data_IF_307278380149
#
_entry.id   IF_307278380149
#
_cell.length_a   1.000
_cell.length_b   1.000
_cell.length_c   1.000
_cell.angle_alpha   90.00
_cell.angle_beta   90.00
_cell.angle_gamma   90.00
#
_symmetry.space_group_name_H-M   'P 1'
#
loop_
_entity.id
_entity.type
_entity.pdbx_description
1 polymer ?
#
# COMPACT_ATOMS: atom_id res chain seq x y z
N UNK A 1 -19.41 15.58 11.15
CA UNK A 1 -20.79 15.98 9.76
C UNK A 1 -21.47 14.27 9.64
N UNK A 2 -20.42 13.69 9.57
CA UNK A 2 -20.85 11.84 8.76
C UNK A 2 -21.34 11.54 9.87
N UNK A 3 -21.19 11.58 11.04
CA UNK A 3 -21.95 10.77 11.85
C UNK A 3 -23.31 10.94 12.21
N UNK A 4 -23.98 11.77 11.52
CA UNK A 4 -25.00 12.61 11.88
C UNK A 4 -26.03 12.14 11.15
N UNK A 5 -25.30 11.65 9.88
CA UNK A 5 -26.17 10.96 8.22
C UNK A 5 -26.08 9.63 8.32
N UNK A 6 -25.05 8.84 9.49
CA UNK A 6 -25.52 7.39 8.57
C UNK A 6 -25.00 6.65 10.67
N UNK A 7 -25.92 6.85 11.36
CA UNK A 7 -25.42 6.52 12.42
C UNK A 7 -24.82 4.46 12.59
N UNK A 8 -24.10 4.23 12.75
CA UNK A 8 -23.62 3.13 12.37
C UNK A 8 -23.00 2.77 11.52
N UNK A 9 -22.47 3.15 10.34
CA UNK A 9 -21.62 3.31 9.18
C UNK A 9 -20.16 4.19 9.68
N UNK A 10 -19.10 3.35 10.13
CA UNK A 10 -17.86 4.30 9.82
C UNK A 10 -17.32 4.69 8.06
N UNK A 11 -16.77 6.03 8.41
CA UNK A 11 -16.34 5.86 6.96
C UNK A 11 -15.72 4.76 6.29
N UNK A 12 -15.66 4.52 5.08
CA UNK A 12 -14.91 3.79 4.31
C UNK A 12 -13.68 3.92 4.81
N UNK A 13 -12.95 2.65 4.80
CA UNK A 13 -11.10 2.52 5.23
C UNK A 13 -10.47 3.37 4.67
N UNK A 14 -9.50 4.62 5.14
CA UNK A 14 -9.06 5.44 4.60
C UNK A 14 -8.17 4.14 3.14
N UNK A 15 -7.01 4.87 2.36
CA UNK A 15 -6.38 4.05 0.90
C UNK A 15 -5.19 4.37 2.03
N UNK A 16 -4.79 3.26 2.23
CA UNK A 16 -3.17 3.22 2.27
C UNK A 16 -2.11 4.01 1.13
N UNK A 17 -1.15 5.15 1.38
CA UNK A 17 -0.35 5.29 0.27
C UNK A 17 1.19 4.99 0.64
N UNK A 18 1.57 4.14 0.17
CA UNK A 18 2.92 3.68 0.11
C UNK A 18 4.03 4.52 -1.05
N UNK A 19 4.75 5.22 -0.21
CA UNK A 19 5.80 5.34 -1.13
C UNK A 19 7.21 4.96 -0.94
N UNK A 20 7.87 4.51 -1.69
CA UNK A 20 9.16 3.72 -1.66
C UNK A 20 10.10 4.29 -2.61
N UNK A 21 11.39 4.27 -2.57
CA UNK A 21 12.23 4.58 -3.43
C UNK A 21 12.66 3.50 -4.31
N UNK A 22 12.40 3.75 -5.78
CA UNK A 22 12.72 2.32 -6.69
C UNK A 22 13.93 3.08 -7.03
N UNK A 23 15.42 2.62 -7.62
CA UNK A 23 16.33 2.77 -8.76
C UNK A 23 16.13 1.78 -9.86
N UNK A 24 15.92 3.25 -11.28
CA UNK A 24 15.46 2.29 -12.58
C UNK A 24 17.21 2.39 -13.29
N UNK A 25 17.38 1.35 -13.56
CA UNK A 25 18.91 1.23 -14.15
C UNK A 25 18.78 0.75 -15.83
N UNK A 26 19.60 1.46 -16.41
CA UNK A 26 19.38 1.50 -17.56
C UNK A 26 19.30 0.14 -18.39
N UNK A 27 19.88 -0.86 -17.92
CA UNK A 27 19.84 -2.09 -18.57
C UNK A 27 18.41 -2.75 -18.34
N UNK A 28 17.33 -2.49 -17.19
CA UNK A 28 16.57 -2.81 -16.79
C UNK A 28 15.58 -1.82 -17.81
N UNK A 29 15.82 -0.52 -17.96
CA UNK A 29 14.63 0.06 -18.80
C UNK A 29 15.19 -0.10 -20.26
N UNK A 30 16.63 -0.17 -20.84
CA UNK A 30 16.40 -0.94 -22.38
C UNK A 30 15.93 -2.20 -22.55
N UNK A 31 16.12 -3.18 -21.49
CA UNK A 31 15.43 -4.68 -21.99
C UNK A 31 13.64 -4.22 -22.22
N UNK A 32 12.78 -3.43 -21.29
CA UNK A 32 11.73 -3.04 -21.24
C UNK A 32 11.24 -2.74 -22.44
N UNK A 33 12.31 -1.95 -23.24
CA UNK A 33 11.87 -0.68 -23.89
C UNK A 33 12.40 -1.03 -25.65
N UNK A 34 13.52 -2.28 -26.13
CA UNK A 34 14.08 -3.47 -26.74
C UNK A 34 12.78 -3.22 -27.64
N UNK A 35 11.83 -3.94 -27.18
CA UNK A 35 10.41 -4.64 -28.35
C UNK A 35 9.85 -3.33 -28.93
N UNK A 36 9.78 -2.11 -28.02
CA UNK A 36 9.18 -0.81 -28.74
C UNK A 36 10.07 -0.53 -30.07
N UNK A 37 11.85 -0.66 -29.25
CA UNK A 37 12.66 0.38 -30.28
C UNK A 37 12.51 -0.66 -32.00
N UNK A 38 12.76 -1.96 -31.81
CA UNK A 38 12.45 -2.92 -32.73
C UNK A 38 10.97 -2.84 -33.62
N UNK A 39 9.75 -2.25 -33.27
CA UNK A 39 9.03 -2.18 -33.89
C UNK A 39 8.78 -0.98 -34.71
N UNK A 40 9.50 0.24 -34.19
CA UNK A 40 10.04 2.21 -34.21
C UNK A 40 10.45 1.73 -35.43
N UNK A 41 11.39 0.90 -35.82
CA UNK A 41 12.14 0.38 -37.05
C UNK A 41 11.18 0.08 -38.36
N UNK A 42 10.01 -0.58 -38.30
CA UNK A 42 8.89 -0.88 -38.97
C UNK A 42 8.40 0.03 -39.11
N UNK A 43 7.15 -0.50 -39.63
CA UNK A 43 6.02 0.28 -40.11
C UNK A 43 5.26 1.01 -39.03
N UNK A 44 4.57 2.16 -38.80
CA UNK A 44 4.09 2.61 -38.12
C UNK A 44 2.65 2.51 -37.70
N UNK A 45 2.33 1.86 -36.40
CA UNK A 45 1.27 1.39 -35.96
C UNK A 45 0.64 2.46 -34.65
N UNK A 46 -1.03 2.54 -34.96
CA UNK A 46 -1.66 2.66 -33.47
C UNK A 46 -1.44 2.67 -32.50
N UNK A 47 -1.46 1.04 -32.93
CA UNK A 47 -1.05 0.38 -31.48
C UNK A 47 0.38 0.48 -30.89
N UNK A 48 1.35 0.50 -31.73
CA UNK A 48 2.76 1.25 -31.30
C UNK A 48 2.67 2.13 -30.69
N UNK A 49 1.74 3.57 -30.90
CA UNK A 49 1.82 4.59 -30.17
C UNK A 49 1.39 4.40 -28.97
N UNK A 50 0.46 3.66 -28.82
CA UNK A 50 -0.61 3.72 -27.85
C UNK A 50 0.47 2.97 -26.47
N UNK A 51 1.42 2.24 -27.17
CA UNK A 51 2.31 1.16 -26.77
C UNK A 51 3.01 2.05 -26.18
N UNK A 52 3.86 2.44 -26.81
CA UNK A 52 4.97 3.49 -26.38
C UNK A 52 4.27 4.68 -25.30
N UNK A 53 3.01 5.37 -25.47
CA UNK A 53 2.54 6.08 -24.58
C UNK A 53 2.60 5.75 -23.50
N UNK A 54 2.16 4.24 -23.17
CA UNK A 54 1.63 3.44 -21.66
C UNK A 54 3.35 3.14 -21.16
N UNK A 55 4.51 2.85 -21.55
CA UNK A 55 5.46 2.60 -21.43
C UNK A 55 6.57 3.59 -21.10
N UNK A 56 6.51 4.97 -21.71
CA UNK A 56 7.40 6.06 -21.81
C UNK A 56 7.21 7.41 -20.50
N UNK A 57 8.51 7.03 -19.44
CA UNK A 57 8.45 8.05 -18.55
C UNK A 57 9.55 9.44 -19.03
N UNK A 58 9.52 10.15 -18.52
CA UNK A 58 10.74 10.57 -17.76
C UNK A 58 11.69 10.78 -17.33
N UNK A 59 11.80 10.03 -16.18
CA UNK A 59 12.86 8.80 -15.90
C UNK A 59 12.97 7.80 -16.95
N UNK A 60 12.44 7.22 -17.16
CA UNK A 60 12.98 6.19 -18.48
C UNK A 60 13.62 6.47 -19.47
N UNK A 61 13.70 8.13 -19.94
CA UNK A 61 14.17 8.35 -21.05
C UNK A 61 15.29 9.20 -20.44
N UNK A 62 15.88 9.21 -19.62
CA UNK A 62 16.76 9.96 -18.82
C UNK A 62 18.16 8.90 -18.63
N UNK A 63 17.68 7.40 -18.51
CA UNK A 63 18.32 6.82 -18.49
C UNK A 63 18.61 5.45 -19.31
N UNK A 64 17.83 5.62 -20.58
CA UNK A 64 17.48 4.96 -22.23
C UNK A 64 19.40 5.59 -22.79
N UNK A 65 19.96 4.92 -23.60
CA UNK A 65 20.89 4.87 -24.45
C UNK A 65 20.48 5.90 -25.35
N UNK A 66 21.45 7.06 -25.85
CA UNK A 66 21.32 7.96 -27.15
C UNK A 66 20.62 7.51 -28.02
N UNK A 67 20.96 6.02 -28.72
CA UNK A 67 20.62 5.39 -29.67
C UNK A 67 19.08 5.33 -29.36
N UNK A 68 18.65 4.88 -28.73
CA UNK A 68 17.37 4.39 -28.27
C UNK A 68 16.23 5.73 -28.33
N UNK A 69 17.10 6.77 -27.66
CA UNK A 69 16.49 8.72 -27.69
C UNK A 69 16.59 8.87 -28.91
N UNK A 70 17.47 8.41 -29.82
CA UNK A 70 17.35 9.00 -30.95
C UNK A 70 16.32 8.58 -32.29
N UNK A 71 16.40 7.18 -31.56
CA UNK A 71 14.84 7.00 -32.77
C UNK A 71 13.82 7.04 -31.76
N UNK A 72 13.39 7.37 -30.54
CA UNK A 72 11.99 7.86 -29.54
C UNK A 72 12.30 9.96 -30.20
N UNK A 73 13.16 10.55 -30.37
CA UNK A 73 12.99 11.75 -30.55
C UNK A 73 12.02 11.72 -32.12
N UNK A 74 12.58 11.20 -32.82
CA UNK A 74 11.29 10.67 -34.25
C UNK A 74 9.98 10.34 -33.86
N UNK A 75 9.33 9.88 -33.54
CA UNK A 75 8.56 9.69 -32.82
C UNK A 75 7.89 11.06 -31.97
N UNK A 76 8.53 11.47 -31.03
CA UNK A 76 7.90 12.68 -30.11
C UNK A 76 7.99 13.77 -30.99
N UNK A 77 8.67 14.15 -31.72
CA UNK A 77 8.77 15.07 -32.34
C UNK A 77 7.22 15.43 -33.49
N UNK A 78 6.92 14.40 -33.83
CA UNK A 78 5.25 14.08 -34.43
C UNK A 78 4.15 13.88 -33.59
N UNK A 79 4.50 13.91 -32.10
CA UNK A 79 3.33 14.18 -31.29
C UNK A 79 2.87 15.16 -31.20
N UNK A 80 1.61 15.85 -31.01
CA UNK A 80 0.76 16.59 -30.83
C UNK A 80 1.12 17.35 -29.52
N UNK A 81 1.73 16.50 -28.16
CA UNK A 81 1.28 16.96 -26.76
C UNK A 81 2.95 17.34 -26.54
N UNK A 82 3.32 18.26 -26.06
CA UNK A 82 4.55 18.95 -25.78
C UNK A 82 5.29 18.47 -24.96
N UNK A 83 4.88 17.74 -23.99
CA UNK A 83 5.33 17.21 -22.86
C UNK A 83 6.31 16.09 -23.34
N UNK A 84 6.64 15.63 -24.20
CA UNK A 84 7.14 14.47 -24.81
C UNK A 84 8.65 15.45 -25.22
N UNK A 85 8.80 16.37 -25.54
CA UNK A 85 9.54 17.53 -26.11
C UNK A 85 10.05 17.72 -24.99
N UNK A 86 9.54 17.99 -23.83
CA UNK A 86 10.23 18.61 -22.70
C UNK A 86 10.94 17.56 -22.01
N UNK A 87 10.37 16.51 -22.42
CA UNK A 87 10.73 15.20 -21.41
C UNK A 87 12.42 14.67 -21.68
N UNK A 88 12.56 14.35 -23.89
CA UNK A 88 13.37 14.26 -24.05
C UNK A 88 15.22 15.64 -23.57
N UNK A 89 14.34 16.79 -23.65
CA UNK A 89 15.64 17.53 -23.31
C UNK A 89 15.66 17.81 -22.17
N UNK A 90 14.88 17.24 -20.83
CA UNK A 90 15.48 17.14 -19.86
C UNK A 90 16.38 15.87 -19.84
N UNK A 91 16.18 15.10 -20.97
CA UNK A 91 16.99 14.00 -20.72
C UNK A 91 17.92 14.04 -21.24
N UNK A 92 18.71 15.09 -21.48
CA UNK A 92 20.16 15.41 -22.37
C UNK A 92 21.34 14.91 -21.83
N UNK A 93 21.32 14.16 -20.18
CA UNK A 93 22.30 13.92 -19.57
C UNK A 93 21.96 11.84 -20.08
N UNK A 94 23.22 11.60 -20.05
CA UNK A 94 23.32 10.29 -20.31
C UNK A 94 23.73 9.55 -18.76
N UNK A 95 22.63 9.33 -18.09
CA UNK A 95 22.44 8.49 -16.91
C UNK A 95 22.24 7.08 -17.16
N UNK A 96 22.67 6.49 -15.92
CA UNK A 96 23.01 4.71 -16.28
C UNK A 96 22.03 4.18 -14.82
N UNK A 97 21.38 5.34 -14.64
CA UNK A 97 20.66 4.93 -13.19
C UNK A 97 19.86 6.35 -12.46
N UNK A 98 18.80 6.43 -12.56
CA UNK A 98 17.74 7.08 -11.28
C UNK A 98 17.32 6.49 -10.19
N UNK A 99 17.04 7.66 -9.05
CA UNK A 99 16.09 7.14 -8.22
C UNK A 99 14.82 7.93 -8.38
N UNK A 100 13.95 7.08 -8.34
CA UNK A 100 12.47 7.92 -8.11
C UNK A 100 11.67 7.33 -6.83
N UNK A 101 10.61 8.09 -6.68
CA UNK A 101 9.37 7.55 -5.38
C UNK A 101 8.32 6.78 -6.22
N UNK A 102 8.09 5.57 -5.83
CA UNK A 102 7.25 4.84 -6.67
C UNK A 102 5.70 5.06 -5.44
N UNK A 103 5.00 5.78 -6.03
CA UNK A 103 3.84 5.51 -4.91
C UNK A 103 2.61 4.42 -5.86
N UNK A 104 2.56 3.49 -4.47
CA UNK A 104 1.42 2.35 -4.87
C UNK A 104 0.36 2.46 -3.46
N UNK A 105 -0.72 2.92 -4.51
CA UNK A 105 -2.04 2.91 -3.76
C UNK A 105 -2.43 1.39 -3.54
N UNK A 106 -2.93 1.68 -1.78
CA UNK A 106 -3.31 0.04 -1.31
C UNK A 106 -4.82 0.74 -0.93
N UNK A 107 -5.39 -0.28 -1.44
CA UNK A 107 -7.12 -0.34 -1.01
C UNK A 107 -7.26 -0.10 0.88
N UNK A 108 -7.92 0.68 1.21
CA UNK A 108 -8.09 0.56 2.42
C UNK A 108 -8.83 -0.66 3.61
N UNK A 109 -9.54 -1.09 2.52
CA UNK A 109 -10.28 -2.32 2.90
C UNK A 109 -9.80 -3.25 2.62
N UNK A 110 -8.68 -4.04 1.98
CA UNK A 110 -7.66 -4.48 1.90
C UNK A 110 -6.63 -4.70 3.01
N UNK A 111 -6.09 -3.37 3.02
CA UNK A 111 -5.05 -2.87 3.88
C UNK A 111 -5.43 -2.84 5.46
N UNK A 112 -6.83 -2.50 6.46
CA UNK A 112 -7.09 -2.33 7.16
C UNK A 112 -8.04 -3.51 7.39
N UNK A 113 -8.37 -4.67 6.51
CA UNK A 113 -8.72 -5.88 7.21
C UNK A 113 -7.90 -7.18 6.81
N UNK A 114 -6.50 -7.00 6.73
CA UNK A 114 -5.26 -7.59 6.61
C UNK A 114 -4.75 -7.86 7.77
N UNK A 115 -5.40 -9.16 8.52
CA UNK A 115 -4.91 -10.00 9.51
C UNK A 115 -3.32 -9.85 9.74
N UNK A 116 -2.42 -9.97 8.42
CA UNK A 116 -1.04 -10.32 8.41
C UNK A 116 -0.19 -9.04 8.77
N UNK A 117 -1.18 -8.03 8.38
CA UNK A 117 -0.71 -6.78 8.57
C UNK A 117 -0.63 -6.70 9.74
N UNK A 118 -2.10 -7.02 10.40
CA UNK A 118 -1.98 -6.43 11.81
C UNK A 118 -1.16 -7.68 13.40
N UNK A 119 -0.53 -8.37 12.10
CA UNK A 119 0.37 -9.50 12.92
C UNK A 119 1.84 -8.91 12.90
N UNK A 120 1.91 -8.21 11.71
CA UNK A 120 3.36 -7.69 11.65
C UNK A 120 3.58 -6.33 12.70
N UNK A 121 2.80 -5.37 12.82
CA UNK A 121 2.18 -4.26 13.52
C UNK A 121 2.46 -4.91 15.31
N UNK A 122 2.09 -5.93 15.45
CA UNK A 122 1.63 -6.81 16.84
C UNK A 122 3.20 -7.28 16.89
N UNK A 123 4.18 -7.82 16.31
CA UNK A 123 5.15 -8.29 16.47
C UNK A 123 6.34 -6.86 16.37
N UNK A 124 6.21 -6.02 15.94
CA UNK A 124 7.20 -4.73 16.06
C UNK A 124 7.01 -4.58 17.54
N UNK A 125 5.50 -3.97 17.97
CA UNK A 125 5.29 -3.77 19.41
C UNK A 125 5.78 -4.64 20.45
N UNK A 126 5.54 -5.83 20.12
CA UNK A 126 6.60 -6.77 21.35
C UNK A 126 7.68 -6.42 21.38
N UNK A 127 8.78 -6.41 20.22
CA UNK A 127 9.72 -5.53 20.71
C UNK A 127 10.37 -4.29 21.04
N UNK A 128 9.05 -3.53 20.58
CA UNK A 128 9.52 -2.27 21.43
C UNK A 128 9.39 -2.52 22.64
N UNK A 129 8.20 -2.82 22.95
CA UNK A 129 7.83 -3.79 24.70
C UNK A 129 9.12 -4.39 25.50
N UNK A 130 9.99 -5.06 24.22
CA UNK A 130 11.28 -5.61 25.10
C UNK A 130 12.59 -4.74 25.59
N UNK A 131 12.47 -4.19 24.40
CA UNK A 131 13.51 -3.15 24.06
C UNK A 131 13.75 -1.67 25.23
N UNK A 132 12.59 -1.03 25.21
CA UNK A 132 12.49 -0.12 26.23
C UNK A 132 12.51 -0.56 27.03
N UNK A 133 12.83 0.83 28.52
CA UNK A 133 13.01 0.52 29.72
C UNK A 133 12.09 1.01 30.41
N UNK A 134 11.00 -0.27 30.29
CA UNK A 134 9.96 0.14 30.97
C UNK A 134 9.64 -0.37 32.78
N UNK A 135 8.95 0.02 33.53
CA UNK A 135 8.55 -0.36 34.46
C UNK A 135 8.08 -1.60 34.61
N UNK A 136 8.18 -2.44 35.65
CA UNK A 136 7.57 -4.17 35.14
C UNK A 136 5.67 -4.32 35.26
N UNK A 137 5.35 -2.81 36.08
CA UNK A 137 3.64 -2.93 36.03
C UNK A 137 3.64 -2.00 34.68
N UNK A 138 4.07 -1.31 33.86
CA UNK A 138 4.23 -0.65 32.84
C UNK A 138 4.15 -2.12 31.54
N UNK A 139 5.24 -2.79 31.51
CA UNK A 139 5.52 -3.86 30.77
C UNK A 139 4.10 -5.10 31.10
N UNK A 140 3.41 -4.98 32.12
CA UNK A 140 2.53 -6.33 32.95
C UNK A 140 1.49 -5.60 31.77
N UNK A 141 1.01 -4.36 31.71
CA UNK A 141 0.00 -3.67 30.96
C UNK A 141 -0.22 -3.83 29.86
N UNK A 142 1.25 -3.80 29.34
CA UNK A 142 0.99 -3.46 28.00
C UNK A 142 1.13 -5.03 27.75
N UNK A 143 1.77 -5.64 27.30
CA UNK A 143 2.13 -7.28 27.37
C UNK A 143 0.66 -7.83 27.40
N UNK A 144 -0.11 -7.24 28.11
CA UNK A 144 -2.08 -7.86 28.29
C UNK A 144 -2.29 -7.35 27.08
N UNK A 145 -2.49 -5.97 26.75
CA UNK A 145 -2.98 -5.27 25.99
C UNK A 145 -2.54 -5.60 24.54
N UNK A 146 -1.52 -6.32 24.37
CA UNK A 146 -0.86 -7.05 23.12
C UNK A 146 -1.49 -8.34 23.21
N UNK A 147 -1.46 -8.80 24.20
CA UNK A 147 -2.25 -10.67 24.41
C UNK A 147 -3.66 -10.41 23.64
N UNK A 148 -4.48 -9.46 24.04
CA UNK A 148 -5.44 -9.42 24.30
C UNK A 148 -5.95 -8.94 22.22
N UNK A 149 -5.25 -8.18 22.05
CA UNK A 149 -5.35 -7.67 20.76
C UNK A 149 -4.59 -8.97 19.60
N UNK A 150 -3.85 -9.80 19.78
CA UNK A 150 -3.65 -11.18 19.30
C UNK A 150 -4.73 -11.63 19.43
N UNK A 151 -5.42 -11.85 20.21
CA UNK A 151 -6.29 -13.30 20.18
C UNK A 151 -7.48 -12.64 19.63
N UNK A 152 -7.78 -11.31 19.66
CA UNK A 152 -9.01 -10.96 18.62
C UNK A 152 -8.37 -11.07 17.03
N UNK A 153 -7.29 -10.88 16.63
CA UNK A 153 -6.55 -11.40 15.40
C UNK A 153 -6.93 -12.84 14.86
N UNK A 154 -6.24 -13.76 16.06
CA UNK A 154 -6.75 -14.67 15.69
C UNK A 154 -8.53 -15.39 15.80
N UNK A 155 -9.07 -14.65 16.52
CA UNK A 155 -10.35 -15.06 16.13
C UNK A 155 -11.00 -14.63 15.06
N UNK A 156 -10.63 -13.25 14.09
CA UNK A 156 -11.05 -12.65 12.86
C UNK A 156 -10.18 -13.16 11.40
N UNK A 157 -9.30 -14.43 11.80
CA UNK A 157 -8.86 -14.99 11.16
C UNK A 157 -9.88 -16.79 10.99
N UNK A 158 -10.15 -16.77 11.91
CA UNK A 158 -11.00 -18.13 12.36
C UNK A 158 -12.31 -17.70 11.46
N UNK A 159 -12.82 -16.48 11.94
CA UNK A 159 -14.25 -16.64 11.17
C UNK A 159 -13.73 -16.39 9.64
N UNK A 160 -13.18 -15.88 9.27
CA UNK A 160 -12.71 -15.75 7.42
C UNK A 160 -12.12 -16.93 7.40
N UNK A 161 -11.18 -17.88 7.74
CA UNK A 161 -11.05 -19.30 6.88
C UNK A 161 -12.39 -19.76 7.23
N UNK A 162 -13.51 -18.92 7.55
CA UNK A 162 -14.50 -20.42 7.63
C UNK A 162 -15.57 -19.67 6.69
N UNK A 163 -15.44 -18.49 6.80
CA UNK A 163 -16.28 -18.16 5.84
C UNK A 163 -17.75 -17.20 6.93
N UNK A 164 -17.25 -17.55 7.91
CA UNK A 164 -18.51 -16.51 9.37
C UNK A 164 -18.00 -15.47 9.41
N UNK A 165 -19.18 -14.58 9.41
CA UNK A 165 -19.27 -13.31 10.02
C UNK A 165 -18.85 -13.49 11.63
N UNK A 166 -18.43 -12.13 11.92
CA UNK A 166 -18.04 -11.55 13.33
C UNK A 166 -19.44 -11.98 13.59
N UNK A 167 -19.55 -11.90 15.23
CA UNK A 167 -20.15 -11.45 15.88
C UNK A 167 -20.90 -10.28 16.47
N UNK A 168 -21.97 -9.42 16.16
CA UNK A 168 -21.94 -8.51 16.56
C UNK A 168 -22.48 -8.28 17.39
N UNK A 169 -21.36 -7.02 18.35
CA UNK A 169 -21.73 -7.03 19.77
C UNK A 169 -23.02 -6.12 19.64
N UNK A 170 -24.14 -6.81 20.31
CA UNK A 170 -25.29 -6.25 20.59
C UNK A 170 -25.27 -5.31 21.79
N UNK A 171 -26.42 -4.24 21.91
CA UNK A 171 -26.34 -2.80 22.87
C UNK A 171 -25.82 -3.19 24.27
N UNK A 172 -26.86 -4.14 24.45
CA UNK A 172 -27.04 -4.98 25.61
C UNK A 172 -26.21 -5.53 26.44
N UNK A 173 -25.11 -6.42 25.47
CA UNK A 173 -23.93 -6.95 25.86
C UNK A 173 -22.27 -6.10 26.04
N UNK A 174 -23.20 -5.00 25.39
CA UNK A 174 -21.78 -3.92 25.54
C UNK A 174 -22.07 -3.39 26.46
N UNK A 175 -23.30 -2.65 27.47
CA UNK A 175 -23.45 -1.96 28.30
C UNK A 175 -23.10 -2.81 29.31
N UNK A 176 -23.54 -4.37 29.66
CA UNK A 176 -22.62 -4.96 30.21
C UNK A 176 -21.46 -5.18 31.03
N UNK A 177 -20.72 -5.07 29.31
CA UNK A 177 -19.06 -5.52 29.66
C UNK A 177 -18.78 -4.19 29.81
N UNK A 178 -18.96 -2.71 29.94
CA UNK A 178 -18.64 -1.76 30.11
C UNK A 178 -19.16 -1.23 31.83
N UNK A 179 -20.52 -1.73 31.75
CA UNK A 179 -20.83 -1.70 33.74
C UNK A 179 -19.72 -2.44 34.57
N UNK A 180 -18.89 -3.50 34.04
CA UNK A 180 -18.34 -4.64 34.67
C UNK A 180 -17.16 -4.42 34.28
N UNK A 181 -16.24 -3.24 33.56
CA UNK A 181 -15.22 -2.29 33.92
C UNK A 181 -14.73 -1.55 34.89
N UNK A 182 -16.31 -0.52 35.49
CA UNK A 182 -16.05 0.15 36.31
C UNK A 182 -16.03 -0.17 37.65
N UNK A 183 -17.06 -1.93 37.94
CA UNK A 183 -16.81 -2.11 39.09
C UNK A 183 -15.87 -3.36 39.22
N UNK A 184 -14.69 -3.67 39.76
CA UNK A 184 -13.86 -4.63 39.70
C UNK A 184 -14.45 -5.55 40.53
N UNK A 185 -15.46 -5.91 40.33
CA UNK A 185 -15.94 -7.64 40.73
C UNK A 185 -17.80 -7.70 40.72
N UNK A 186 -17.39 -8.30 39.12
CA UNK A 186 -19.53 -8.69 38.69
C UNK A 186 -19.17 -10.37 38.32
N UNK A 187 -20.23 -11.19 39.06
CA UNK A 187 -20.23 -12.79 38.97
C UNK A 187 -20.53 -13.11 37.66
N UNK A 188 -19.70 -14.52 37.21
CA UNK A 188 -19.88 -14.99 36.38
C UNK A 188 -21.85 -15.47 36.08
N UNK A 189 -22.31 -15.34 34.94
CA UNK A 189 -23.90 -15.66 34.63
C UNK A 189 -23.76 -16.99 34.90
N UNK A 190 -24.45 -18.02 35.50
CA UNK A 190 -25.05 -19.13 35.32
C UNK A 190 -25.92 -19.24 34.02
N UNK A 191 -25.35 -19.57 32.77
CA UNK A 191 -26.21 -20.00 31.82
C UNK A 191 -27.29 -20.79 31.89
N UNK A 192 -28.45 -20.88 31.58
CA UNK A 192 -29.31 -21.80 30.99
C UNK A 192 -29.20 -22.86 31.07
#
# INVERSE_FOLDING_TARGET
>A
MWDFLFPGRYPPPLDVIITHEKKLERKEVMAEIQPLLLRLRGKWTEELNADIEATLTPEKLRVMDADAKALFSAWIHQQEDQKYAEWLKEAEEDMTSVTQDETTIVNGGDYWGSTLLMRGVLSDLKIIVETFSLSPEQKTILERGLAMLRNFIDCVEWHNNRGIKLPIMDRETLQFVLAGKHHGNVPNPTLP
#
